data_IF_636980221221
#
_entry.id   IF_636980221221
#
_cell.length_a   1.000
_cell.length_b   1.000
_cell.length_c   1.000
_cell.angle_alpha   90.00
_cell.angle_beta   90.00
_cell.angle_gamma   90.00
#
_symmetry.space_group_name_H-M   'P 1'
#
loop_
_entity.id
_entity.type
_entity.pdbx_description
1 polymer ?
#
# COMPACT_ATOMS: atom_id res chain seq x y z
N UNK A 1 -38.45 -13.84 54.04
CA UNK A 1 -37.92 -13.54 52.28
C UNK A 1 -36.57 -12.66 52.11
N UNK A 2 -35.70 -13.38 52.34
CA UNK A 2 -33.95 -12.35 52.38
C UNK A 2 -33.31 -13.35 51.87
N UNK A 3 -33.34 -14.84 51.19
CA UNK A 3 -32.28 -15.50 50.49
C UNK A 3 -32.82 -15.61 49.19
N UNK A 4 -33.43 -14.76 48.36
CA UNK A 4 -33.62 -15.11 46.50
C UNK A 4 -33.24 -13.76 46.20
N UNK A 5 -33.17 -12.71 46.98
CA UNK A 5 -32.81 -11.79 46.39
C UNK A 5 -31.06 -11.07 45.95
N UNK A 6 -30.49 -12.20 46.82
CA UNK A 6 -28.87 -12.42 46.97
C UNK A 6 -28.72 -13.35 45.76
N UNK A 7 -28.99 -14.32 45.16
CA UNK A 7 -29.13 -15.09 44.44
C UNK A 7 -28.98 -14.55 42.73
N UNK A 8 -30.34 -13.58 42.78
CA UNK A 8 -30.26 -12.34 41.43
C UNK A 8 -29.39 -11.63 41.34
N UNK A 9 -28.34 -10.95 42.37
CA UNK A 9 -27.51 -10.25 42.36
C UNK A 9 -26.33 -10.83 41.61
N UNK A 10 -25.96 -11.79 42.01
CA UNK A 10 -24.69 -12.66 41.68
C UNK A 10 -25.07 -13.12 40.53
N UNK A 11 -25.88 -13.18 39.78
CA UNK A 11 -26.30 -13.52 38.55
C UNK A 11 -26.15 -13.02 37.68
N UNK A 12 -26.56 -11.41 37.84
CA UNK A 12 -26.43 -10.19 37.18
C UNK A 12 -24.69 -9.70 36.81
N UNK A 13 -24.23 -9.90 38.12
CA UNK A 13 -22.95 -9.51 37.77
C UNK A 13 -21.37 -10.66 36.97
N UNK A 14 -22.27 -11.78 36.48
CA UNK A 14 -21.19 -12.70 35.75
C UNK A 14 -21.20 -12.04 33.97
N UNK A 15 -22.38 -11.53 33.65
CA UNK A 15 -22.84 -10.87 32.06
C UNK A 15 -22.07 -9.60 32.50
N UNK A 16 -20.76 -8.91 33.04
CA UNK A 16 -19.61 -7.92 32.26
C UNK A 16 -19.45 -8.40 31.17
N UNK A 17 -19.71 -7.82 30.01
CA UNK A 17 -19.29 -7.77 28.86
C UNK A 17 -18.06 -8.42 28.68
N UNK A 18 -17.25 -9.29 28.70
CA UNK A 18 -16.33 -9.44 28.27
C UNK A 18 -15.72 -9.70 27.00
N UNK A 19 -15.76 -8.63 26.30
CA UNK A 19 -15.41 -8.90 24.71
C UNK A 19 -14.53 -9.42 24.62
N UNK A 20 -13.77 -10.44 25.10
CA UNK A 20 -12.68 -11.39 24.90
C UNK A 20 -11.77 -11.15 23.56
N UNK A 21 -10.89 -10.68 23.03
CA UNK A 21 -9.85 -10.30 22.16
C UNK A 21 -10.23 -11.72 20.91
N UNK A 22 -10.70 -10.83 19.60
CA UNK A 22 -11.40 -11.65 19.07
C UNK A 22 -9.60 -12.60 18.23
N UNK A 23 -9.34 -13.43 17.95
CA UNK A 23 -8.01 -13.66 17.18
C UNK A 23 -8.44 -13.97 15.73
N UNK A 24 -7.75 -13.69 14.96
CA UNK A 24 -7.93 -13.49 13.42
C UNK A 24 -6.88 -13.75 12.46
N UNK A 25 -5.60 -13.66 13.34
CA UNK A 25 -4.13 -14.17 12.92
C UNK A 25 -3.52 -14.97 13.75
N UNK A 26 -3.00 -16.34 13.17
CA UNK A 26 -1.61 -16.81 13.75
C UNK A 26 -1.37 -17.88 12.76
N UNK A 27 0.40 -17.48 12.85
CA UNK A 27 1.34 -18.11 11.93
C UNK A 27 2.62 -18.09 12.88
N UNK A 28 3.33 -19.19 12.64
CA UNK A 28 4.62 -20.08 13.13
C UNK A 28 5.63 -19.46 11.95
N UNK A 29 7.02 -18.69 12.12
CA UNK A 29 8.19 -18.79 12.10
C UNK A 29 8.99 -19.50 12.39
N UNK A 30 10.21 -19.48 11.93
CA UNK A 30 11.23 -20.48 13.18
C UNK A 30 11.37 -19.33 14.07
N UNK A 31 11.18 -20.64 15.21
CA UNK A 31 11.34 -20.08 16.92
C UNK A 31 10.18 -18.96 16.86
N UNK A 32 9.55 -18.72 16.60
CA UNK A 32 8.98 -16.96 16.44
C UNK A 32 6.91 -17.68 16.10
N UNK A 33 6.57 -17.08 17.10
CA UNK A 33 4.77 -17.73 17.30
C UNK A 33 4.38 -15.82 17.02
N UNK A 34 3.91 -15.58 15.75
CA UNK A 34 3.10 -14.32 15.51
C UNK A 34 1.16 -14.33 15.89
N UNK A 35 0.88 -13.56 16.34
CA UNK A 35 -0.47 -13.71 16.50
C UNK A 35 -0.98 -11.83 16.71
N UNK A 36 -2.21 -12.11 15.80
CA UNK A 36 -3.59 -10.67 15.54
C UNK A 36 -4.61 -11.07 16.34
N UNK A 37 -5.01 -10.31 17.29
CA UNK A 37 -6.19 -10.25 17.85
C UNK A 37 -6.81 -8.60 17.93
N UNK A 38 -7.91 -9.13 17.58
CA UNK A 38 -8.95 -7.50 18.17
C UNK A 38 -9.26 -6.78 19.16
N UNK A 39 -9.09 -5.83 19.57
CA UNK A 39 -9.03 -5.71 21.00
C UNK A 39 -10.82 -4.67 20.92
N UNK A 40 -10.68 -4.64 22.21
CA UNK A 40 -11.98 -3.64 22.83
C UNK A 40 -12.37 -2.83 21.90
N UNK A 41 -10.99 -1.61 21.53
CA UNK A 41 -11.75 -0.38 20.99
C UNK A 41 -11.15 -0.84 19.60
N UNK A 42 -11.66 -1.87 18.95
CA UNK A 42 -11.05 -1.93 17.01
C UNK A 42 -9.61 -2.40 16.50
N UNK A 43 -9.17 -2.07 17.59
CA UNK A 43 -7.86 -1.89 17.16
C UNK A 43 -6.89 -3.30 17.07
N UNK A 44 -6.23 -3.60 16.43
CA UNK A 44 -5.29 -5.31 16.22
C UNK A 44 -4.12 -5.00 17.70
N UNK A 45 -4.13 -5.97 18.23
CA UNK A 45 -2.66 -6.11 19.10
C UNK A 45 -1.81 -7.27 18.51
N UNK A 46 -0.86 -7.03 18.19
CA UNK A 46 0.38 -7.66 17.15
C UNK A 46 0.79 -8.39 18.69
N UNK A 47 1.08 -9.46 18.02
CA UNK A 47 1.83 -10.56 19.27
C UNK A 47 2.95 -11.15 18.90
N UNK A 48 4.24 -10.93 19.14
CA UNK A 48 5.45 -11.79 18.63
C UNK A 48 6.03 -12.56 19.83
N UNK A 49 5.74 -13.80 19.98
CA UNK A 49 6.46 -14.73 20.47
C UNK A 49 7.29 -15.49 20.54
N UNK A 50 8.50 -15.89 21.03
CA UNK A 50 9.52 -16.76 21.32
C UNK A 50 8.99 -18.29 21.89
N UNK A 51 9.29 -19.01 21.58
CA UNK A 51 8.45 -20.14 22.20
C UNK A 51 7.82 -20.29 23.59
N UNK A 52 6.56 -19.24 22.91
CA UNK A 52 5.36 -18.80 23.98
C UNK A 52 5.36 -17.80 25.34
N UNK A 53 7.10 -17.61 24.95
CA UNK A 53 7.22 -15.80 25.76
C UNK A 53 6.59 -14.65 25.03
N UNK A 54 6.14 -14.11 25.21
CA UNK A 54 5.83 -12.88 24.53
C UNK A 54 7.14 -12.09 24.55
N UNK A 55 7.42 -11.54 23.71
CA UNK A 55 8.38 -10.54 23.13
C UNK A 55 7.97 -8.77 23.10
N UNK A 56 7.25 -9.23 21.57
CA UNK A 56 6.67 -7.56 21.52
C UNK A 56 5.29 -7.72 21.61
N UNK A 57 4.64 -6.28 22.46
CA UNK A 57 3.18 -6.31 21.58
C UNK A 57 3.10 -4.86 21.20
N UNK A 58 2.31 -4.85 20.28
CA UNK A 58 1.86 -3.52 19.84
C UNK A 58 0.44 -3.21 19.27
N UNK A 59 -0.06 -1.97 19.76
CA UNK A 59 -1.68 -2.09 19.13
C UNK A 59 -1.92 -0.77 18.24
N UNK A 60 -2.52 -1.11 17.17
CA UNK A 60 -2.92 -0.36 16.42
C UNK A 60 -3.75 -0.32 15.12
N UNK A 61 -4.28 0.21 14.48
CA UNK A 61 -5.31 -0.23 13.84
C UNK A 61 -4.71 -0.66 12.29
N UNK A 62 -4.54 -2.12 12.24
CA UNK A 62 -3.97 -2.86 11.17
C UNK A 62 -4.92 -2.92 10.21
N UNK A 63 -4.67 -2.66 8.44
CA UNK A 63 -4.93 -2.71 7.70
C UNK A 63 -4.39 -4.19 6.93
N UNK A 64 -3.17 -4.31 6.84
CA UNK A 64 -2.52 -5.48 6.26
C UNK A 64 -1.56 -6.07 6.74
N UNK A 65 -1.21 -7.26 7.12
CA UNK A 65 -0.18 -7.87 7.50
C UNK A 65 0.42 -8.76 6.35
N UNK A 66 1.62 -8.56 6.04
CA UNK A 66 2.45 -9.65 4.92
C UNK A 66 3.73 -10.38 5.75
N UNK A 67 4.42 -11.22 5.16
CA UNK A 67 5.36 -12.27 5.35
C UNK A 67 5.56 -12.47 4.21
N UNK A 68 7.45 -11.85 4.05
CA UNK A 68 7.98 -12.40 2.99
C UNK A 68 9.52 -12.48 3.32
N UNK A 69 9.98 -13.30 2.70
CA UNK A 69 11.19 -13.72 2.48
C UNK A 69 11.92 -12.69 1.36
N UNK A 70 12.75 -11.54 2.32
CA UNK A 70 13.28 -10.42 0.92
C UNK A 70 15.07 -10.50 0.95
N UNK A 71 14.98 -12.06 1.58
CA UNK A 71 16.32 -12.67 1.30
C UNK A 71 16.23 -13.88 0.45
N UNK A 72 17.70 -14.45 -0.52
CA UNK A 72 17.97 -15.95 -0.37
C UNK A 72 18.65 -16.85 0.61
N UNK A 73 18.65 -15.55 2.18
CA UNK A 73 18.26 -16.13 2.86
C UNK A 73 17.34 -16.16 4.28
N UNK A 74 16.90 -17.47 4.02
CA UNK A 74 15.13 -18.27 4.73
C UNK A 74 14.52 -17.75 6.10
N UNK A 75 15.36 -16.42 6.47
CA UNK A 75 15.26 -16.07 7.81
C UNK A 75 13.28 -15.21 7.41
N UNK A 76 12.29 -15.02 7.02
CA UNK A 76 10.95 -14.86 6.81
C UNK A 76 10.83 -13.28 7.52
N UNK A 77 10.81 -12.03 6.76
CA UNK A 77 10.56 -10.94 7.40
C UNK A 77 9.42 -10.35 7.31
N UNK A 78 8.40 -9.30 8.12
CA UNK A 78 7.00 -8.94 8.19
C UNK A 78 7.59 -7.48 8.10
N UNK A 79 6.32 -7.57 7.05
CA UNK A 79 5.90 -5.90 6.61
C UNK A 79 4.32 -5.71 7.18
N UNK A 80 4.53 -4.86 7.83
CA UNK A 80 2.77 -4.45 8.97
C UNK A 80 2.45 -2.93 8.16
N UNK A 81 1.36 -2.63 6.97
CA UNK A 81 0.68 -2.14 6.74
C UNK A 81 0.01 -1.31 8.38
N UNK A 82 0.20 -0.56 8.59
CA UNK A 82 -0.90 0.34 10.05
C UNK A 82 -1.50 1.55 9.58
N UNK A 83 -2.54 1.65 9.78
CA UNK A 83 -3.39 2.84 9.67
C UNK A 83 -2.83 3.97 10.85
N UNK A 84 -3.62 5.06 10.56
CA UNK A 84 -3.76 6.05 12.09
C UNK A 84 -5.18 7.11 11.26
N UNK A 85 -5.66 7.23 12.08
CA UNK A 85 -6.59 8.56 11.91
C UNK A 85 -6.03 10.10 12.44
N UNK A 86 -5.86 10.82 11.39
CA UNK A 86 -5.97 11.93 11.85
C UNK A 86 -6.93 13.26 11.35
N UNK A 87 -7.71 13.87 11.95
CA UNK A 87 -8.17 14.83 11.08
C UNK A 87 -9.41 14.18 10.09
N UNK A 88 -9.72 13.11 10.29
CA UNK A 88 -10.40 12.41 8.92
C UNK A 88 -9.75 11.42 7.89
N UNK A 89 -8.90 12.23 7.99
CA UNK A 89 -8.12 11.69 6.79
C UNK A 89 -6.78 10.05 7.34
N UNK A 90 -6.88 9.23 6.94
CA UNK A 90 -6.52 7.56 7.08
C UNK A 90 -5.31 7.85 6.84
N UNK A 91 -4.29 7.88 7.37
CA UNK A 91 -2.95 7.80 7.38
C UNK A 91 -2.26 6.37 7.44
N UNK A 92 -1.61 5.82 6.32
CA UNK A 92 -0.93 4.54 6.43
C UNK A 92 0.69 4.77 6.74
N UNK A 93 1.10 3.69 7.26
CA UNK A 93 2.41 3.71 7.49
C UNK A 93 3.22 1.96 7.84
N UNK A 94 4.04 2.32 6.86
CA UNK A 94 4.30 0.75 6.66
C UNK A 94 5.48 0.33 7.98
N UNK A 95 5.80 -0.64 8.16
CA UNK A 95 7.05 -1.21 9.50
C UNK A 95 7.47 -2.42 8.87
N UNK A 96 8.76 -2.52 8.94
CA UNK A 96 9.71 -3.71 8.43
C UNK A 96 9.84 -4.31 9.77
N UNK A 97 10.11 -5.70 9.76
CA UNK A 97 10.85 -6.25 10.92
C UNK A 97 11.68 -7.43 10.00
N UNK A 98 12.52 -7.92 11.06
CA UNK A 98 13.19 -9.23 10.78
C UNK A 98 12.90 -9.84 11.71
N UNK A 99 13.59 -11.15 11.64
CA UNK A 99 13.64 -12.06 12.59
C UNK A 99 14.83 -12.98 12.50
N UNK A 100 15.78 -12.56 12.15
CA UNK A 100 17.46 -12.69 11.52
C UNK A 100 17.88 -12.79 13.04
N UNK A 101 18.42 -13.55 13.69
CA UNK A 101 18.84 -13.69 15.36
C UNK A 101 18.22 -12.93 16.13
N UNK A 102 17.07 -12.31 16.09
CA UNK A 102 16.33 -11.67 16.80
C UNK A 102 15.38 -10.47 16.15
N UNK A 103 13.48 -10.87 16.90
CA UNK A 103 13.23 -9.88 16.38
C UNK A 103 13.59 -8.79 16.27
N UNK A 104 13.55 -7.62 15.42
CA UNK A 104 13.86 -6.19 15.75
C UNK A 104 12.73 -5.37 14.50
N UNK A 105 12.35 -4.24 14.99
CA UNK A 105 12.43 -3.54 14.07
C UNK A 105 13.27 -2.64 12.88
N UNK A 106 12.56 -2.74 11.82
CA UNK A 106 13.99 -2.39 10.44
C UNK A 106 13.48 -1.04 10.55
N UNK A 107 12.51 -0.69 9.84
CA UNK A 107 12.30 0.46 9.33
C UNK A 107 10.84 1.10 9.21
N UNK A 108 10.53 2.32 9.07
CA UNK A 108 9.14 2.82 8.92
C UNK A 108 8.89 3.85 7.92
N UNK A 109 8.24 3.46 6.89
CA UNK A 109 7.30 4.61 6.33
C UNK A 109 6.49 4.76 6.36
N UNK A 110 6.39 6.32 6.54
CA UNK A 110 4.98 7.28 5.67
C UNK A 110 4.03 7.08 4.48
N UNK A 111 3.38 6.94 4.46
CA UNK A 111 2.60 6.30 2.88
C UNK A 111 1.26 7.21 2.73
N UNK A 112 1.49 8.25 3.84
CA UNK A 112 0.35 9.18 3.63
C UNK A 112 -0.82 8.21 3.64
N UNK A 113 -1.53 8.86 2.71
CA UNK A 113 -3.14 8.33 2.63
C UNK A 113 -2.83 6.42 1.70
N UNK A 114 -1.75 6.07 0.85
CA UNK A 114 -1.61 4.78 0.02
C UNK A 114 -1.39 3.60 0.84
N UNK A 115 -1.80 2.67 -0.14
CA UNK A 115 -1.76 1.41 0.43
C UNK A 115 -1.12 0.37 -0.47
N UNK A 116 0.66 -0.35 0.07
CA UNK A 116 1.46 -0.97 -0.63
C UNK A 116 1.17 -1.82 -1.37
N UNK A 117 0.81 -2.21 -2.74
CA UNK A 117 1.23 -3.66 -3.66
C UNK A 117 2.34 -4.08 -3.39
N UNK A 118 2.89 -5.43 -3.24
CA UNK A 118 3.92 -6.48 -3.02
C UNK A 118 4.00 -7.56 -4.09
N UNK A 119 4.82 -6.98 -5.08
CA UNK A 119 5.25 -7.84 -5.94
C UNK A 119 6.11 -9.23 -5.83
N UNK A 120 5.85 -10.18 -5.48
CA UNK A 120 7.03 -11.14 -5.27
C UNK A 120 7.35 -11.42 -7.02
N UNK A 121 8.68 -11.01 -7.68
CA UNK A 121 9.17 -11.50 -8.67
C UNK A 121 9.94 -12.53 -8.58
N UNK A 122 10.23 -13.68 -9.38
CA UNK A 122 11.20 -14.89 -9.30
C UNK A 122 12.73 -14.71 -9.64
N UNK A 123 13.11 -13.66 -8.81
CA UNK A 123 14.29 -13.51 -9.14
C UNK A 123 15.33 -13.24 -7.79
N UNK A 124 16.31 -13.81 -7.63
CA UNK A 124 17.28 -14.03 -6.26
C UNK A 124 17.71 -12.82 -6.03
N UNK A 125 16.98 -11.54 -5.93
CA UNK A 125 16.97 -9.81 -6.02
C UNK A 125 16.03 -9.03 -5.12
N UNK A 126 16.92 -8.26 -4.86
CA UNK A 126 15.63 -6.72 -4.35
C UNK A 126 14.02 -6.79 -4.83
N UNK A 127 13.22 -6.60 -3.72
CA UNK A 127 12.28 -6.26 -3.68
C UNK A 127 11.66 -4.91 -3.84
N UNK A 128 10.59 -4.73 -5.11
CA UNK A 128 10.17 -3.72 -5.50
C UNK A 128 8.89 -3.28 -4.93
N UNK A 129 8.49 -2.01 -3.95
CA UNK A 129 7.38 -1.83 -3.71
C UNK A 129 6.75 -0.87 -4.33
N UNK A 130 5.62 -1.23 -4.99
CA UNK A 130 4.82 -0.34 -5.74
C UNK A 130 3.80 0.64 -5.17
N UNK A 131 3.68 1.81 -5.25
CA UNK A 131 3.51 3.15 -4.55
C UNK A 131 1.95 3.29 -5.35
N UNK A 132 0.61 4.06 -4.51
CA UNK A 132 -0.08 4.92 -5.59
C UNK A 132 -0.09 6.39 -5.24
N UNK A 133 -0.89 7.24 -6.05
CA UNK A 133 -0.47 8.80 -5.68
C UNK A 133 -1.76 8.88 -5.47
N UNK A 134 -1.89 9.44 -4.76
CA UNK A 134 -3.43 9.77 -4.14
C UNK A 134 -3.72 11.53 -4.46
N UNK A 135 -2.84 12.24 -5.30
CA UNK A 135 -3.20 13.09 -5.93
C UNK A 135 -3.28 12.96 -7.21
N UNK A 136 -2.68 12.14 -8.31
CA UNK A 136 -3.06 11.70 -9.12
C UNK A 136 -4.56 10.64 -9.37
N UNK A 137 -4.83 10.26 -8.24
CA UNK A 137 -6.35 9.34 -8.05
C UNK A 137 -7.27 10.63 -7.92
N UNK A 138 -7.18 11.45 -7.35
CA UNK A 138 -7.85 13.10 -6.71
C UNK A 138 -8.08 13.73 -7.96
N UNK A 139 -7.06 13.82 -9.02
CA UNK A 139 -7.10 14.67 -9.98
C UNK A 139 -7.70 14.05 -11.55
N UNK A 140 -7.72 12.48 -11.06
CA UNK A 140 -8.37 11.97 -12.40
C UNK A 140 -8.89 10.99 -11.43
N UNK A 141 -10.10 11.57 -11.09
CA UNK A 141 -10.84 9.99 -10.49
C UNK A 141 -11.59 9.02 -11.70
N UNK A 142 -11.38 7.42 -11.31
CA UNK A 142 -11.11 6.41 -12.37
C UNK A 142 -11.71 5.61 -11.98
N UNK A 143 -12.78 4.43 -12.70
CA UNK A 143 -12.76 3.15 -11.92
C UNK A 143 -11.84 2.30 -12.30
N UNK A 144 -10.95 2.30 -12.55
CA UNK A 144 -9.75 1.41 -12.92
C UNK A 144 -9.34 1.05 -11.52
N UNK A 145 -8.80 0.12 -11.08
CA UNK A 145 -7.99 0.16 -9.86
C UNK A 145 -6.72 0.52 -9.84
N UNK A 146 -5.66 0.64 -8.47
CA UNK A 146 -5.10 1.54 -8.31
C UNK A 146 -4.17 0.97 -9.37
N UNK A 147 -3.45 2.54 -9.81
CA UNK A 147 -2.24 2.03 -11.00
C UNK A 147 -1.16 2.49 -10.65
N UNK A 148 -0.32 1.96 -10.35
CA UNK A 148 1.21 2.09 -9.19
C UNK A 148 1.85 3.27 -10.34
N UNK A 149 2.73 4.08 -9.54
CA UNK A 149 3.57 5.16 -10.46
C UNK A 149 4.87 5.18 -9.96
N UNK A 150 5.47 4.67 -8.71
CA UNK A 150 6.73 4.98 -7.88
C UNK A 150 7.21 3.47 -7.83
N UNK A 151 8.59 2.86 -8.41
CA UNK A 151 9.37 1.70 -7.61
C UNK A 151 10.25 2.07 -6.76
N UNK A 152 10.11 1.45 -5.43
CA UNK A 152 10.93 1.67 -4.35
C UNK A 152 11.60 0.14 -4.01
N UNK A 153 12.96 0.18 -3.70
CA UNK A 153 13.60 -0.71 -3.46
C UNK A 153 14.15 -1.06 -1.79
N UNK A 154 14.26 -1.92 -1.84
CA UNK A 154 14.55 -2.54 -0.38
C UNK A 154 15.69 -2.96 -0.05
N UNK A 155 16.69 -2.56 0.80
CA UNK A 155 17.98 -2.86 0.78
C UNK A 155 18.78 -3.09 1.54
N UNK A 156 19.03 -3.64 2.30
CA UNK A 156 19.52 -3.88 3.77
C UNK A 156 18.77 -3.24 5.03
N UNK A 157 17.55 -3.50 4.91
CA UNK A 157 16.37 -2.92 5.77
C UNK A 157 16.33 -1.14 5.31
N UNK A 158 17.17 -0.80 4.09
CA UNK A 158 16.96 0.82 3.91
C UNK A 158 15.98 0.65 2.68
N UNK A 159 14.45 1.32 3.13
CA UNK A 159 13.89 2.06 1.51
C UNK A 159 14.26 3.00 0.70
N UNK A 160 14.70 2.68 0.29
CA UNK A 160 15.36 3.68 -1.03
C UNK A 160 14.33 3.66 -2.31
N UNK A 161 14.32 5.43 -2.78
CA UNK A 161 13.78 5.96 -3.68
C UNK A 161 14.39 5.46 -5.09
N UNK A 162 14.07 4.61 -6.06
CA UNK A 162 14.51 4.18 -7.48
C UNK A 162 14.39 4.61 -8.74
N UNK A 163 15.02 5.10 -8.60
CA UNK A 163 15.53 5.88 -10.16
C UNK A 163 16.11 4.77 -10.74
N UNK A 164 17.48 4.22 -10.65
CA UNK A 164 18.37 4.09 -11.51
C UNK A 164 18.51 2.06 -11.31
N UNK A 165 18.44 1.40 -10.48
CA UNK A 165 17.67 0.36 -10.20
C UNK A 165 16.81 -0.50 -10.96
N UNK A 166 15.79 0.33 -11.14
CA UNK A 166 14.31 0.13 -11.27
C UNK A 166 14.01 0.27 -12.97
N UNK A 167 15.01 0.65 -14.14
CA UNK A 167 14.98 0.99 -15.04
C UNK A 167 14.21 0.16 -16.01
N UNK A 168 14.34 -1.11 -16.05
CA UNK A 168 13.75 -2.45 -16.75
C UNK A 168 12.29 -2.24 -16.29
N UNK A 169 11.85 -2.16 -14.97
CA UNK A 169 10.36 -1.87 -14.68
C UNK A 169 10.18 -1.24 -14.87
N UNK A 170 10.28 0.44 -14.55
CA UNK A 170 9.32 1.24 -15.34
C UNK A 170 9.42 1.32 -16.96
N UNK A 171 10.30 0.20 -17.74
CA UNK A 171 10.32 -0.17 -19.24
C UNK A 171 8.99 -0.42 -19.48
N UNK A 172 9.33 -1.99 -18.48
CA UNK A 172 7.82 -2.26 -18.35
C UNK A 172 6.72 -2.01 -18.47
N UNK A 173 6.57 -1.48 -17.03
CA UNK A 173 5.15 -0.51 -17.01
C UNK A 173 5.11 0.48 -18.15
N UNK A 174 6.32 1.46 -18.60
CA UNK A 174 5.50 2.46 -19.62
C UNK A 174 5.34 1.70 -20.51
N UNK A 175 6.06 0.62 -21.33
CA UNK A 175 5.97 -0.19 -22.36
C UNK A 175 3.78 -0.82 -22.66
N UNK A 176 3.88 -1.21 -21.07
CA UNK A 176 2.63 -1.77 -20.71
C UNK A 176 1.53 -0.75 -21.05
N UNK A 177 1.46 0.84 -20.58
CA UNK A 177 0.78 1.37 -19.99
C UNK A 177 0.39 2.13 -21.87
N UNK A 178 1.43 2.62 -22.71
CA UNK A 178 1.56 2.72 -23.97
C UNK A 178 0.89 1.76 -24.73
N UNK A 179 1.35 0.95 -24.68
CA UNK A 179 0.04 -0.26 -25.36
C UNK A 179 -1.84 -0.11 -24.53
N UNK A 180 -1.69 -0.27 -23.46
CA UNK A 180 -3.08 0.33 -23.00
C UNK A 180 -3.70 1.59 -23.39
N UNK A 181 -2.98 2.66 -23.79
CA UNK A 181 -3.60 3.51 -24.32
C UNK A 181 -3.91 3.87 -25.64
N UNK A 182 -3.07 2.83 -26.61
CA UNK A 182 -3.26 2.62 -27.62
C UNK A 182 -4.40 1.36 -28.37
N UNK A 183 -4.57 0.74 -27.61
CA UNK A 183 -6.03 0.13 -27.21
C UNK A 183 -6.97 0.47 -27.18
N UNK A 184 -6.71 1.48 -25.91
CA UNK A 184 -8.34 2.25 -25.52
C UNK A 184 -8.71 3.38 -26.32
N UNK A 185 -7.48 3.94 -27.23
CA UNK A 185 -7.93 5.15 -27.98
C UNK A 185 -8.62 4.75 -29.50
N UNK A 186 -8.73 3.83 -29.41
CA UNK A 186 -9.25 3.20 -31.19
C UNK A 186 -10.73 3.51 -30.73
N UNK A 187 -11.30 3.18 -29.78
CA UNK A 187 -12.97 2.96 -29.64
C UNK A 187 -13.14 4.15 -28.36
N UNK A 188 -12.22 5.29 -28.17
CA UNK A 188 -12.99 6.05 -27.16
C UNK A 188 -13.64 6.86 -27.60
N UNK A 189 -14.82 6.93 -26.66
CA UNK A 189 -16.03 7.69 -26.57
C UNK A 189 -15.73 8.87 -25.62
N UNK A 190 -15.64 10.03 -26.37
CA UNK A 190 -15.40 11.37 -25.28
C UNK A 190 -16.42 11.64 -24.34
N UNK A 191 -17.69 11.03 -24.74
CA UNK A 191 -18.79 12.07 -24.36
C UNK A 191 -19.17 10.97 -22.44
N UNK A 192 -18.28 9.58 -23.18
CA UNK A 192 -18.22 8.52 -21.88
C UNK A 192 -17.36 9.75 -20.81
N UNK A 193 -17.65 9.98 -19.56
CA UNK A 193 -16.92 10.58 -18.67
C UNK A 193 -16.03 9.44 -18.08
N UNK A 194 -16.74 8.37 -17.36
CA UNK A 194 -15.90 7.28 -17.08
C UNK A 194 -14.22 6.61 -17.81
N UNK A 195 -15.09 6.78 -18.84
CA UNK A 195 -14.29 5.86 -20.20
C UNK A 195 -12.76 6.75 -20.40
N UNK A 196 -13.15 8.28 -19.83
CA UNK A 196 -12.44 9.67 -20.49
C UNK A 196 -11.81 9.64 -19.23
N UNK A 197 -12.00 9.62 -18.35
CA UNK A 197 -11.05 9.95 -16.73
C UNK A 197 -10.28 8.43 -16.58
N UNK A 198 -10.81 6.77 -16.91
CA UNK A 198 -9.56 5.99 -17.05
C UNK A 198 -8.69 6.30 -18.13
N UNK A 199 -8.74 6.97 -18.95
CA UNK A 199 -7.54 7.32 -20.23
C UNK A 199 -6.82 8.28 -19.38
N UNK A 200 -7.58 9.53 -18.94
CA UNK A 200 -6.42 10.57 -18.46
C UNK A 200 -5.99 10.05 -17.15
N UNK A 201 -6.47 9.02 -16.39
CA UNK A 201 -5.72 8.50 -15.26
C UNK A 201 -4.56 7.66 -15.71
N UNK A 202 -4.44 6.83 -16.96
CA UNK A 202 -3.36 5.98 -17.84
C UNK A 202 -2.30 7.24 -18.32
N UNK A 203 -2.65 8.25 -18.60
CA UNK A 203 -1.95 9.24 -18.98
C UNK A 203 -1.39 9.78 -17.98
N UNK A 204 -1.96 10.12 -16.86
CA UNK A 204 -0.98 10.52 -15.81
C UNK A 204 0.00 9.07 -14.95
N UNK A 205 -0.37 8.33 -14.62
CA UNK A 205 0.75 7.27 -14.84
C UNK A 205 1.73 7.26 -15.60
N UNK A 206 1.50 7.20 -17.13
CA UNK A 206 2.60 7.19 -18.25
C UNK A 206 3.60 8.63 -17.65
N UNK A 207 3.03 9.87 -17.46
CA UNK A 207 3.54 10.43 -17.21
C UNK A 207 4.78 10.82 -16.40
N UNK A 208 4.14 10.00 -15.24
CA UNK A 208 4.96 9.51 -13.65
C UNK A 208 5.80 9.03 -13.92
N UNK A 209 5.65 7.65 -14.73
CA UNK A 209 6.36 6.87 -14.64
C UNK A 209 7.77 7.21 -15.97
N UNK A 210 7.70 8.02 -16.78
CA UNK A 210 8.23 8.49 -17.35
C UNK A 210 9.26 9.58 -16.60
N UNK A 211 8.56 10.41 -15.73
CA UNK A 211 9.57 11.50 -15.27
C UNK A 211 10.47 10.78 -13.91
N UNK A 212 9.94 9.33 -13.72
CA UNK A 212 10.78 9.01 -12.72
C UNK A 212 12.29 8.52 -12.92
N UNK A 213 11.59 7.42 -14.24
CA UNK A 213 12.31 6.84 -14.74
C UNK A 213 13.72 7.85 -15.49
N UNK A 214 13.47 8.90 -15.57
CA UNK A 214 14.45 9.69 -16.59
C UNK A 214 14.42 9.87 -18.08
N UNK A 215 13.55 9.44 -18.12
CA UNK A 215 13.53 8.67 -20.19
C UNK A 215 13.39 9.75 -20.65
N UNK A 216 14.05 10.43 -21.87
CA UNK A 216 13.31 11.31 -22.69
C UNK A 216 12.44 11.21 -23.37
N UNK A 217 11.35 11.90 -22.68
CA UNK A 217 10.27 11.39 -23.50
C UNK A 217 9.22 12.71 -23.76
N UNK A 218 8.97 12.62 -25.33
CA UNK A 218 7.91 14.36 -25.17
C UNK A 218 6.60 13.65 -25.30
N UNK A 219 6.33 13.77 -24.17
CA UNK A 219 5.10 13.34 -22.93
C UNK A 219 4.21 14.07 -23.68
N UNK A 220 4.27 15.70 -24.18
CA UNK A 220 2.88 16.75 -24.67
C UNK A 220 2.51 15.86 -26.12
N UNK A 221 3.74 15.73 -26.70
CA UNK A 221 3.23 15.39 -28.37
C UNK A 221 2.65 13.71 -28.41
N UNK A 222 3.00 12.89 -27.25
CA UNK A 222 2.30 11.75 -27.12
C UNK A 222 0.95 11.76 -26.56
N UNK A 223 0.67 12.52 -25.81
CA UNK A 223 -0.75 13.19 -25.68
C UNK A 223 -1.51 13.62 -27.04
N UNK A 224 -1.38 14.64 -27.96
CA UNK A 224 -1.85 15.39 -28.74
C UNK A 224 -1.95 14.21 -29.81
N UNK A 225 -1.12 12.95 -30.12
CA UNK A 225 -1.09 11.94 -31.05
C UNK A 225 -2.43 11.00 -30.48
N UNK A 226 -2.33 11.03 -28.86
CA UNK A 226 -3.24 9.53 -28.70
C UNK A 226 -4.38 9.86 -28.09
N UNK A 227 -4.43 11.04 -27.61
CA UNK A 227 -5.46 11.32 -26.67
C UNK A 227 -6.41 12.13 -27.85
N UNK A 228 -7.96 11.18 -27.66
CA UNK A 228 -8.88 11.86 -28.92
C UNK A 228 -9.71 13.47 -28.66
N UNK A 229 -9.42 13.20 -27.19
CA UNK A 229 -10.53 14.61 -26.72
C UNK A 229 -10.30 16.08 -26.89
N UNK A 230 -11.02 16.89 -26.80
CA UNK A 230 -10.87 18.34 -26.79
C UNK A 230 -10.37 19.27 -25.62
N UNK A 231 -10.15 18.30 -24.83
CA UNK A 231 -9.65 18.50 -23.24
C UNK A 231 -8.33 18.40 -23.01
N UNK A 232 -7.47 18.10 -23.94
CA UNK A 232 -5.91 17.85 -23.63
C UNK A 232 -5.41 18.83 -23.09
N UNK A 233 -5.49 20.17 -23.55
CA UNK A 233 -4.56 21.26 -22.90
C UNK A 233 -5.20 21.44 -21.53
N UNK A 234 -6.50 20.94 -21.50
CA UNK A 234 -6.65 21.08 -19.49
C UNK A 234 -5.84 20.15 -18.73
N UNK A 235 -5.84 18.97 -19.33
CA UNK A 235 -5.10 17.78 -19.13
C UNK A 235 -3.74 17.84 -19.02
N UNK A 236 -3.52 18.42 -19.55
CA UNK A 236 -2.18 18.98 -19.28
C UNK A 236 -1.59 19.74 -18.44
N UNK A 237 -2.39 20.76 -18.35
CA UNK A 237 -1.86 21.73 -17.29
C UNK A 237 -2.19 21.14 -16.63
N UNK A 238 -3.15 20.83 -16.07
CA UNK A 238 -3.25 19.90 -14.51
C UNK A 238 -2.62 18.84 -14.14
N UNK A 239 -2.04 17.77 -15.13
CA UNK A 239 -0.53 16.93 -14.88
C UNK A 239 0.45 17.74 -14.77
N UNK A 240 0.64 18.88 -15.51
CA UNK A 240 1.96 19.11 -15.02
C UNK A 240 2.36 19.95 -14.08
N UNK A 241 0.97 21.05 -13.43
CA UNK A 241 0.83 21.62 -12.37
C UNK A 241 1.02 20.78 -10.94
N UNK A 242 1.01 19.77 -11.03
CA UNK A 242 1.33 18.34 -10.45
C UNK A 242 2.63 18.80 -9.79
N UNK A 243 3.70 18.75 -10.91
CA UNK A 243 4.80 18.37 -10.63
C UNK A 243 6.15 19.23 -10.86
N UNK A 244 5.36 20.31 -11.37
CA UNK A 244 5.98 21.82 -11.17
C UNK A 244 6.05 22.34 -9.54
N UNK A 245 5.35 22.33 -8.79
CA UNK A 245 4.93 22.55 -7.83
C UNK A 245 6.27 22.25 -6.61
N UNK A 246 6.99 20.83 -7.37
CA UNK A 246 7.63 20.28 -6.37
C UNK A 246 9.23 20.51 -6.61
N UNK A 247 9.39 21.23 -7.33
CA UNK A 247 11.10 21.70 -7.37
C UNK A 247 11.30 23.18 -6.89
#
# INVERSE_FOLDING_TARGET
>A
MKFRLLIYLIMLSGFINQISPQQIFKNSIKKYQITLSKNEKSYFDLVVSLQNKPLLKKTYPLIKLYFYNLDSQPEDEMIVVAGSLYNQDTVNTLFVYTFEDKFRFCDSIYLGNLLPEFYQFDFEGNYFIKIYDPEIEKAFPSTRPELPFNFYYLKDCILEFDNEYSFEEFEAEINYLVEEIYNLKKDMDCTDIEAKNDFQRLLACLYVDLFNSGKSFDFENFVYKNYPCDDRETFLKKINSMFEATQ
#
